data_IF_530564311561
#
_entry.id   IF_530564311561
#
_cell.length_a   1.000
_cell.length_b   1.000
_cell.length_c   1.000
_cell.angle_alpha   90.00
_cell.angle_beta   90.00
_cell.angle_gamma   90.00
#
_symmetry.space_group_name_H-M   'P 1'
#
loop_
_entity.id
_entity.type
_entity.pdbx_description
1 polymer ?
#
# COMPACT_ATOMS: atom_id res chain seq x y z
N UNK A 1 3.10 16.54 24.34
CA UNK A 1 2.51 15.94 22.89
C UNK A 1 2.89 17.25 22.43
N UNK A 2 3.43 17.12 20.91
CA UNK A 2 3.89 18.48 20.38
C UNK A 2 2.76 18.58 19.29
N UNK A 3 2.31 19.67 19.51
CA UNK A 3 1.06 20.75 18.82
C UNK A 3 1.69 20.69 17.43
N UNK A 4 1.30 20.17 16.25
CA UNK A 4 1.22 20.34 15.15
C UNK A 4 0.96 21.53 14.84
N UNK A 5 1.81 22.33 14.42
CA UNK A 5 2.04 23.47 13.48
C UNK A 5 1.03 23.33 12.54
N UNK A 6 -0.05 24.06 12.06
CA UNK A 6 -1.21 23.65 11.29
C UNK A 6 -0.38 24.36 9.93
N UNK A 7 0.69 25.02 10.56
CA UNK A 7 1.14 26.14 9.12
C UNK A 7 2.48 25.51 8.26
N UNK A 8 2.43 24.30 8.24
CA UNK A 8 3.04 23.43 6.91
C UNK A 8 2.15 23.16 5.92
N UNK A 9 2.82 22.87 4.55
CA UNK A 9 2.11 23.38 3.63
C UNK A 9 1.21 22.75 2.94
N UNK A 10 0.33 24.03 2.86
CA UNK A 10 -0.94 23.33 1.68
C UNK A 10 -0.20 23.87 0.40
N UNK A 11 0.27 22.66 -0.84
CA UNK A 11 0.65 22.28 -1.70
C UNK A 11 -0.14 23.44 -3.22
N UNK A 12 -1.20 24.07 -2.37
CA UNK A 12 -1.80 24.85 -3.55
C UNK A 12 -2.56 26.28 -3.06
N UNK A 13 -1.76 27.41 -3.94
CA UNK A 13 -2.46 28.60 -3.21
C UNK A 13 -3.89 28.97 -2.92
N UNK A 14 -4.14 29.94 -2.32
CA UNK A 14 -5.64 30.29 -2.79
C UNK A 14 -6.18 30.61 -3.74
N UNK A 15 -5.99 31.04 -5.15
CA UNK A 15 -6.07 31.70 -6.46
C UNK A 15 -6.21 29.88 -6.73
N UNK A 16 -5.31 28.87 -7.07
CA UNK A 16 -5.60 27.56 -7.41
C UNK A 16 -6.41 27.04 -6.77
N UNK A 17 -6.99 27.08 -5.38
CA UNK A 17 -8.05 26.44 -4.42
C UNK A 17 -9.93 27.26 -5.27
N UNK A 18 -9.66 28.39 -5.38
CA UNK A 18 -11.02 28.92 -5.80
C UNK A 18 -11.50 28.39 -7.71
N UNK A 19 -10.33 28.08 -7.89
CA UNK A 19 -10.06 27.49 -9.34
C UNK A 19 -10.91 26.14 -9.14
N UNK A 20 -10.23 25.82 -8.87
CA UNK A 20 -10.22 24.21 -8.17
C UNK A 20 -12.08 24.05 -7.93
N UNK A 21 -12.34 24.71 -6.55
CA UNK A 21 -13.66 24.71 -6.80
C UNK A 21 -14.35 25.10 -7.39
N UNK A 22 -14.63 26.40 -7.97
CA UNK A 22 -15.19 26.82 -9.09
C UNK A 22 -15.63 25.64 -10.20
N UNK A 23 -14.59 24.61 -10.20
CA UNK A 23 -14.16 23.36 -11.37
C UNK A 23 -15.03 22.31 -10.74
N UNK A 24 -15.25 22.57 -9.21
CA UNK A 24 -16.35 21.84 -8.63
C UNK A 24 -15.57 20.23 -7.64
N UNK A 25 -14.54 20.59 -7.35
CA UNK A 25 -13.64 20.45 -6.72
C UNK A 25 -13.59 19.98 -5.11
N UNK A 26 -13.50 19.69 -4.37
CA UNK A 26 -13.60 19.33 -2.72
C UNK A 26 -12.73 18.92 -2.06
N UNK A 27 -12.14 19.92 -1.03
CA UNK A 27 -10.87 19.73 -0.27
C UNK A 27 -11.51 19.23 1.10
N UNK A 28 -11.89 18.30 1.03
CA UNK A 28 -12.35 17.53 2.32
C UNK A 28 -10.78 16.76 2.75
N UNK A 29 -10.70 17.25 4.13
CA UNK A 29 -9.37 16.47 4.83
C UNK A 29 -9.57 14.80 4.70
N UNK A 30 -8.81 13.91 3.96
CA UNK A 30 -9.21 12.62 3.91
C UNK A 30 -9.38 12.24 5.30
N UNK A 31 -10.96 11.65 5.37
CA UNK A 31 -11.31 10.60 6.58
C UNK A 31 -10.14 9.63 6.63
N UNK A 32 -9.97 10.05 8.02
CA UNK A 32 -8.51 9.09 8.44
C UNK A 32 -8.66 7.99 8.51
N UNK A 33 -8.66 7.35 6.87
CA UNK A 33 -8.37 5.57 6.45
C UNK A 33 -7.35 5.46 7.45
N UNK A 34 -7.27 4.30 8.19
CA UNK A 34 -6.25 3.71 8.57
C UNK A 34 -5.42 3.14 8.00
N UNK A 35 -4.44 3.60 7.89
CA UNK A 35 -3.66 2.29 6.87
C UNK A 35 -3.32 1.42 8.03
N UNK A 36 -3.30 0.40 7.55
CA UNK A 36 -3.07 -1.04 8.23
C UNK A 36 -1.68 -0.92 8.44
N UNK A 37 -1.58 -0.74 9.99
CA UNK A 37 0.26 -1.07 10.23
C UNK A 37 0.73 -1.88 9.29
N UNK A 38 2.31 -1.26 9.09
CA UNK A 38 3.03 -2.11 8.37
C UNK A 38 3.22 -3.96 9.10
N UNK A 39 3.35 -3.89 10.30
CA UNK A 39 3.02 -5.23 10.70
C UNK A 39 1.85 -5.91 10.51
N UNK A 40 0.50 -5.59 10.61
CA UNK A 40 -0.66 -6.22 9.45
C UNK A 40 0.05 -6.35 8.30
N UNK A 41 0.33 -5.48 7.59
CA UNK A 41 0.18 -5.74 5.70
C UNK A 41 1.51 -6.54 5.79
N UNK A 42 2.36 -7.29 6.34
CA UNK A 42 3.26 -8.27 6.25
C UNK A 42 3.33 -9.13 7.30
N UNK A 43 2.28 -9.02 8.03
CA UNK A 43 2.23 -10.11 9.11
C UNK A 43 3.08 -10.11 9.72
N UNK A 44 4.27 -9.35 10.10
CA UNK A 44 5.26 -9.36 10.65
C UNK A 44 5.29 -10.04 12.49
N UNK A 45 6.55 -10.79 12.28
CA UNK A 45 6.28 -11.41 13.70
C UNK A 45 7.81 -10.90 14.82
N UNK A 46 7.57 -11.42 15.35
CA UNK A 46 8.39 -11.07 17.23
C UNK A 46 9.52 -11.98 16.13
N UNK A 47 11.21 -10.55 16.39
CA UNK A 47 12.37 -10.98 16.60
C UNK A 47 12.60 -11.11 14.87
N UNK A 48 11.50 -10.84 14.39
CA UNK A 48 11.89 -10.72 12.41
C UNK A 48 11.86 -9.64 12.12
N UNK A 49 13.26 -9.36 10.99
CA UNK A 49 13.40 -7.79 10.71
C UNK A 49 12.21 -7.98 9.35
N UNK A 50 12.06 -6.58 9.14
CA UNK A 50 11.34 -5.99 8.09
C UNK A 50 11.59 -6.83 6.67
N UNK A 51 12.40 -7.23 6.22
CA UNK A 51 12.90 -7.61 4.95
C UNK A 51 12.62 -8.88 4.97
N UNK A 52 12.50 -9.77 6.11
CA UNK A 52 12.31 -10.97 5.95
C UNK A 52 10.60 -11.33 6.22
N UNK A 53 10.08 -10.50 6.69
CA UNK A 53 8.69 -10.06 6.77
C UNK A 53 8.04 -9.88 5.38
N UNK A 54 8.69 -8.98 4.74
CA UNK A 54 8.21 -8.63 3.19
C UNK A 54 8.87 -10.07 2.05
N UNK A 55 9.86 -10.00 2.29
CA UNK A 55 10.40 -11.79 1.31
C UNK A 55 9.06 -12.74 1.41
N UNK A 56 8.78 -13.16 2.97
CA UNK A 56 8.06 -14.16 3.14
C UNK A 56 6.55 -13.64 2.35
N UNK A 57 6.10 -12.01 2.84
CA UNK A 57 4.92 -11.93 2.47
C UNK A 57 4.90 -12.05 0.33
N UNK A 58 5.84 -12.12 -0.27
CA UNK A 58 6.07 -11.64 -1.96
C UNK A 58 6.47 -13.31 -2.21
N UNK A 59 7.06 -14.10 -1.62
CA UNK A 59 7.24 -15.60 -1.56
C UNK A 59 5.56 -15.93 -1.76
N UNK A 60 4.70 -16.00 -0.75
CA UNK A 60 3.78 -16.39 -0.46
C UNK A 60 2.24 -16.14 -1.47
N UNK A 61 2.88 -14.62 -2.05
CA UNK A 61 1.44 -13.77 -2.88
C UNK A 61 2.14 -14.72 -4.58
N UNK A 62 3.49 -14.89 -4.98
CA UNK A 62 3.97 -15.18 -5.61
C UNK A 62 3.86 -16.63 -5.95
N UNK A 63 3.40 -17.75 -4.85
CA UNK A 63 3.02 -18.69 -4.70
C UNK A 63 1.65 -19.39 -5.17
N UNK A 64 0.64 -18.25 -4.52
CA UNK A 64 -0.55 -18.31 -4.87
C UNK A 64 -1.05 -17.85 -6.99
N UNK A 65 0.24 -17.05 -6.91
CA UNK A 65 0.58 -16.67 -8.74
C UNK A 65 0.59 -17.99 -9.17
N UNK A 66 1.24 -19.05 -8.97
CA UNK A 66 1.81 -20.22 -9.33
C UNK A 66 1.36 -21.48 -9.83
N UNK A 67 -0.15 -21.96 -8.68
CA UNK A 67 -1.03 -23.00 -9.14
C UNK A 67 -1.34 -22.97 -10.61
N UNK A 68 -1.11 -21.74 -11.22
CA UNK A 68 -1.46 -22.16 -12.91
C UNK A 68 -0.51 -22.77 -13.78
N UNK A 69 1.09 -23.23 -13.54
CA UNK A 69 1.93 -23.55 -14.19
C UNK A 69 2.66 -25.28 -13.91
N UNK A 70 1.74 -25.91 -13.28
CA UNK A 70 2.08 -27.29 -13.19
C UNK A 70 1.02 -28.57 -13.82
N UNK A 71 0.52 -28.12 -14.83
CA UNK A 71 -0.02 -29.11 -15.55
C UNK A 71 0.58 -29.62 -17.24
N UNK A 72 0.97 -31.13 -17.38
CA UNK A 72 1.27 -31.58 -18.67
C UNK A 72 3.14 -31.29 -19.31
N UNK A 73 3.54 -32.26 -19.59
CA UNK A 73 3.40 -33.67 -19.61
C UNK A 73 4.37 -34.30 -19.50
N UNK A 74 4.31 -35.60 -18.55
CA UNK A 74 4.98 -36.61 -18.65
C UNK A 74 4.96 -37.59 -20.38
N UNK A 75 5.90 -37.16 -21.02
CA UNK A 75 6.00 -38.50 -22.43
C UNK A 75 7.36 -39.28 -22.24
N UNK A 76 6.66 -40.15 -21.41
CA UNK A 76 7.94 -41.74 -21.53
C UNK A 76 7.19 -42.38 -22.56
N UNK A 77 7.68 -43.37 -23.05
CA UNK A 77 7.26 -43.94 -24.66
C UNK A 77 7.54 -43.55 -26.10
N UNK A 78 8.01 -44.79 -27.03
CA UNK A 78 8.71 -45.56 -27.32
C UNK A 78 10.26 -45.55 -27.22
#
# INVERSE_FOLDING_TARGET
MKQHNETEPFFITEEIEAELIAAGYEFAPPGHIRTKSIHDLFGWQPGETLGEAVSRHLEKHNAASGILSGMTGDGSSL
#
